data_IF_206975452723
#
_entry.id   IF_206975452723
#
_cell.length_a   1.000
_cell.length_b   1.000
_cell.length_c   1.000
_cell.angle_alpha   90.00
_cell.angle_beta   90.00
_cell.angle_gamma   90.00
#
_symmetry.space_group_name_H-M   'P 1'
#
loop_
_entity.id
_entity.type
_entity.pdbx_description
1 polymer ?
#
# COMPACT_ATOMS: atom_id res chain seq x y z
N UNK A 1 -2.72 -19.79 12.75
CA UNK A 1 -3.36 -18.28 11.72
C UNK A 1 -2.05 -18.01 11.19
N UNK A 2 -0.65 -18.12 10.80
CA UNK A 2 -0.10 -16.67 10.37
C UNK A 2 0.43 -16.81 9.26
N UNK A 3 0.67 -18.25 8.72
CA UNK A 3 0.44 -18.12 6.66
C UNK A 3 0.03 -18.03 6.15
N UNK A 4 -1.50 -18.38 6.00
CA UNK A 4 -2.55 -17.64 5.40
C UNK A 4 -2.44 -16.54 4.63
N UNK A 5 -2.30 -15.51 5.63
CA UNK A 5 -2.35 -14.52 5.58
C UNK A 5 -1.14 -13.65 4.56
N UNK A 6 0.12 -14.12 4.69
CA UNK A 6 1.87 -14.01 4.34
C UNK A 6 1.54 -14.11 3.09
N UNK A 7 1.22 -15.54 2.75
CA UNK A 7 1.23 -15.95 1.28
C UNK A 7 0.64 -15.21 0.32
N UNK A 8 -0.67 -14.99 0.29
CA UNK A 8 -1.93 -13.99 -0.12
C UNK A 8 -1.28 -12.16 -0.53
N UNK A 9 -0.43 -11.63 0.96
CA UNK A 9 0.04 -10.34 0.60
C UNK A 9 1.11 -10.31 -0.25
N UNK A 10 1.71 -11.45 -0.95
CA UNK A 10 2.43 -11.25 -1.97
C UNK A 10 2.65 -11.08 -2.91
N UNK A 11 1.41 -12.08 -3.43
CA UNK A 11 0.39 -11.83 -4.84
C UNK A 11 -0.14 -10.30 -4.78
N UNK A 12 -0.74 -10.17 -3.50
CA UNK A 12 -1.67 -8.79 -4.29
C UNK A 12 -0.87 -7.66 -4.35
N UNK A 13 0.86 -7.35 -3.55
CA UNK A 13 1.49 -6.92 -4.00
C UNK A 13 2.50 -6.66 -5.64
N UNK A 14 1.84 -7.72 -6.13
CA UNK A 14 2.75 -8.01 -7.41
C UNK A 14 1.50 -7.88 -8.37
N UNK A 15 0.35 -7.95 -7.55
CA UNK A 15 -0.88 -7.08 -8.79
C UNK A 15 -1.19 -5.59 -8.93
N UNK A 16 -0.59 -5.07 -7.45
CA UNK A 16 -0.73 -3.51 -7.51
C UNK A 16 0.06 -3.05 -8.23
N UNK A 17 1.48 -3.62 -7.75
CA UNK A 17 2.60 -3.14 -8.88
C UNK A 17 2.40 -2.47 -10.58
N UNK A 18 1.66 -3.89 -11.42
CA UNK A 18 1.19 -3.96 -12.51
C UNK A 18 0.57 -3.36 -12.50
N UNK A 19 -0.87 -2.24 -11.65
CA UNK A 19 -1.47 -1.44 -11.93
C UNK A 19 -1.05 0.12 -11.61
N UNK A 20 -0.03 -0.06 -10.88
CA UNK A 20 0.73 1.34 -10.80
C UNK A 20 1.82 1.55 -12.22
N UNK A 21 1.73 0.19 -12.93
CA UNK A 21 3.38 0.55 -14.14
C UNK A 21 1.60 1.16 -15.06
N UNK A 22 0.64 0.32 -14.65
CA UNK A 22 -0.80 1.19 -16.02
C UNK A 22 -1.24 2.32 -16.02
N UNK A 23 -1.44 3.02 -14.61
CA UNK A 23 -2.00 4.18 -14.49
C UNK A 23 -0.86 4.24 -13.15
N UNK A 24 0.04 5.21 -13.56
CA UNK A 24 0.82 5.73 -12.71
C UNK A 24 1.25 7.05 -11.29
N UNK A 25 -0.23 7.38 -11.88
CA UNK A 25 -1.16 8.94 -11.55
C UNK A 25 -1.62 8.70 -10.45
N UNK A 26 -2.53 7.10 -10.57
CA UNK A 26 -3.52 6.66 -10.03
C UNK A 26 -2.83 6.20 -8.09
N UNK A 27 -3.14 7.47 -7.08
CA UNK A 27 -2.47 7.28 -5.88
C UNK A 27 -3.30 6.23 -4.90
N UNK A 28 -4.24 5.64 -5.48
CA UNK A 28 -4.76 4.84 -4.58
C UNK A 28 -4.14 3.12 -4.88
N UNK A 29 -3.79 2.61 -6.29
CA UNK A 29 -2.55 1.95 -6.22
C UNK A 29 -1.68 2.03 -5.19
N UNK A 30 -0.75 3.44 -4.84
CA UNK A 30 0.43 3.27 -3.95
C UNK A 30 -0.04 2.55 -2.80
N UNK A 31 -1.18 3.76 -2.29
CA UNK A 31 -1.87 3.19 -0.92
C UNK A 31 -2.09 1.49 -0.90
N UNK A 32 -2.78 1.30 -2.12
CA UNK A 32 -3.17 -0.25 -1.84
C UNK A 32 -1.59 -1.34 -1.50
N UNK A 33 -0.68 -0.71 -2.12
CA UNK A 33 0.57 -1.28 -2.11
C UNK A 33 1.45 -1.05 -0.27
N UNK A 34 1.12 -0.12 0.06
CA UNK A 34 1.41 0.72 1.31
C UNK A 34 0.68 -0.43 2.56
N UNK A 35 -0.71 -1.03 2.33
CA UNK A 35 -1.55 -1.57 3.30
C UNK A 35 -1.18 -2.86 2.72
N UNK A 36 -0.77 -3.24 1.94
CA UNK A 36 0.08 -4.48 1.50
C UNK A 36 1.22 -4.98 2.64
N UNK A 37 2.31 -4.06 2.55
CA UNK A 37 3.61 -3.80 3.03
C UNK A 37 2.91 -3.83 4.80
N UNK A 38 2.33 -3.37 5.09
CA UNK A 38 2.09 -3.22 6.31
C UNK A 38 1.34 -4.45 7.07
N UNK A 39 0.28 -5.21 6.08
CA UNK A 39 0.00 -6.84 6.60
C UNK A 39 0.67 -7.83 6.69
N UNK A 40 1.96 -7.18 5.69
CA UNK A 40 3.38 -8.27 6.05
C UNK A 40 4.63 -7.90 6.76
N UNK A 41 3.99 -7.04 7.64
CA UNK A 41 5.07 -6.71 8.51
C UNK A 41 5.90 -5.92 7.93
N UNK A 42 6.05 -5.23 6.78
CA UNK A 42 6.98 -4.22 6.45
C UNK A 42 6.61 -3.05 6.82
N UNK A 43 6.49 -3.03 7.98
CA UNK A 43 6.06 -1.22 8.35
C UNK A 43 7.13 -0.41 8.58
N UNK A 44 8.37 -0.35 8.20
CA UNK A 44 9.29 0.75 7.56
C UNK A 44 8.61 1.27 5.90
N UNK A 45 8.59 -0.12 5.38
CA UNK A 45 8.08 0.23 3.38
C UNK A 45 6.78 0.87 3.67
N UNK A 46 5.61 0.20 4.82
CA UNK A 46 4.53 1.01 4.50
C UNK A 46 4.28 2.67 5.12
N UNK A 47 5.19 2.54 5.84
CA UNK A 47 5.20 3.99 6.84
C UNK A 47 6.02 4.93 5.37
N UNK A 48 6.74 4.62 4.79
CA UNK A 48 7.64 5.84 3.58
C UNK A 48 6.08 5.81 2.29
N UNK A 49 5.60 4.98 2.46
CA UNK A 49 4.43 5.26 0.82
C UNK A 49 3.46 6.16 1.30
N UNK A 50 3.32 5.79 2.93
CA UNK A 50 1.94 6.46 3.45
C UNK A 50 2.88 7.97 3.60
N UNK A 51 3.46 8.24 3.93
CA UNK A 51 4.30 9.69 3.87
C UNK A 51 4.73 10.36 2.46
N UNK A 52 4.93 9.73 1.44
CA UNK A 52 4.80 10.13 -0.17
C UNK A 52 3.45 10.24 -0.51
N UNK A 53 2.45 9.82 -0.07
CA UNK A 53 0.90 9.47 -0.29
C UNK A 53 0.91 10.89 0.10
N UNK A 54 0.70 11.38 1.45
CA UNK A 54 0.54 12.35 2.19
C UNK A 54 1.14 13.65 1.74
N UNK A 55 2.01 13.54 1.02
CA UNK A 55 2.54 15.02 0.60
C UNK A 55 2.03 15.29 -0.67
N UNK A 56 1.47 14.48 -1.87
CA UNK A 56 1.15 14.43 -2.76
C UNK A 56 -0.69 14.74 -2.34
N UNK A 57 -1.32 13.83 -1.64
CA UNK A 57 -2.45 14.15 -1.59
C UNK A 57 -3.07 14.01 0.18
N UNK A 58 -2.77 15.20 0.72
CA UNK A 58 -3.00 14.99 2.46
C UNK A 58 -3.87 14.59 2.95
N UNK A 59 -5.61 14.50 2.35
CA UNK A 59 -6.26 14.28 2.95
C UNK A 59 -6.94 12.73 2.84
N UNK A 60 -6.37 12.01 1.63
CA UNK A 60 -6.37 10.73 1.41
C UNK A 60 -6.43 9.82 2.61
N UNK A 61 -5.19 10.00 3.33
CA UNK A 61 -4.65 8.76 4.39
C UNK A 61 -5.06 9.21 5.67
N UNK A 62 -5.58 10.68 5.28
CA UNK A 62 -6.53 11.02 7.10
C UNK A 62 -7.89 10.71 7.40
N UNK A 63 -8.51 10.50 6.43
CA UNK A 63 -9.53 9.86 6.03
C UNK A 63 -9.73 8.43 6.45
N UNK A 64 -9.07 7.70 6.22
CA UNK A 64 -8.52 6.29 6.89
C UNK A 64 -7.81 5.81 7.65
N UNK A 65 -7.65 6.84 8.93
CA UNK A 65 -7.57 6.48 10.32
C UNK A 65 -8.00 7.08 11.44
N UNK A 66 -9.77 7.16 11.42
CA UNK A 66 -10.90 7.22 12.23
C UNK A 66 -11.52 6.19 12.82
#
# INVERSE_FOLDING_TARGET
MGKMRRGQTKEAVKYVERLIDIEPEEVEWRLLEALCYEMMGQLSKAKTLFKEILKERPLLLRALHV
#
